data_IF_813932356236
#
_entry.id   IF_813932356236
#
_cell.length_a   1.000
_cell.length_b   1.000
_cell.length_c   1.000
_cell.angle_alpha   90.00
_cell.angle_beta   90.00
_cell.angle_gamma   90.00
#
_symmetry.space_group_name_H-M   'P 1'
#
loop_
_entity.id
_entity.type
_entity.pdbx_description
1 polymer ?
#
# COMPACT_ATOMS: atom_id res chain seq x y z
N UNK A 1 -5.07 -14.32 -11.18
CA UNK A 1 -4.20 -14.11 -10.73
C UNK A 1 -4.00 -12.93 -10.27
N UNK A 2 -3.77 -11.77 -9.24
CA UNK A 2 -4.17 -10.28 -8.53
C UNK A 2 -2.54 -9.82 -8.49
N UNK A 3 -2.51 -8.83 -8.54
CA UNK A 3 -1.41 -8.03 -8.06
C UNK A 3 -1.85 -6.75 -6.93
N UNK A 4 -1.33 -6.96 -5.65
CA UNK A 4 -1.45 -5.91 -4.93
C UNK A 4 -0.80 -4.87 -5.10
N UNK A 5 -0.76 -3.44 -5.40
CA UNK A 5 0.33 -2.00 -5.90
C UNK A 5 -0.06 -1.67 -4.69
N UNK A 6 1.13 -1.54 -3.63
CA UNK A 6 1.61 -0.59 -2.52
C UNK A 6 2.37 0.24 -3.26
N UNK A 7 1.31 1.76 -2.78
CA UNK A 7 2.60 2.96 -2.66
C UNK A 7 2.72 3.99 -1.58
N UNK A 8 3.34 4.26 -0.74
CA UNK A 8 3.85 5.43 0.15
C UNK A 8 4.82 6.51 -0.63
N UNK A 9 4.09 7.63 -0.07
CA UNK A 9 4.59 8.84 0.12
C UNK A 9 4.97 9.93 0.86
N UNK A 10 5.83 10.45 1.25
CA UNK A 10 5.70 11.27 2.78
C UNK A 10 4.48 12.52 2.47
N UNK A 11 3.87 12.71 3.42
CA UNK A 11 3.10 13.82 3.62
C UNK A 11 3.95 14.86 3.49
N UNK A 12 3.14 16.15 3.20
CA UNK A 12 3.22 17.36 2.92
C UNK A 12 4.35 18.40 4.35
N UNK A 13 3.85 17.51 5.07
CA UNK A 13 4.54 17.91 6.33
C UNK A 13 5.64 17.10 6.98
N UNK A 14 6.37 16.50 6.20
CA UNK A 14 7.07 15.36 6.35
C UNK A 14 8.61 16.25 6.29
N UNK A 15 9.80 16.07 7.14
CA UNK A 15 10.96 16.73 6.82
C UNK A 15 11.64 16.00 5.55
N UNK A 16 11.21 14.37 5.42
CA UNK A 16 11.34 13.69 4.62
C UNK A 16 11.08 13.45 3.55
N UNK A 17 11.83 13.24 1.93
CA UNK A 17 11.21 13.58 0.92
C UNK A 17 11.31 11.93 0.18
N UNK A 18 10.32 11.45 0.58
CA UNK A 18 10.34 8.94 0.09
C UNK A 18 9.21 9.58 -1.01
N UNK A 19 9.52 8.42 -1.88
CA UNK A 19 8.12 7.77 -2.85
C UNK A 19 8.43 6.21 -3.10
N UNK A 20 7.70 5.34 -2.47
CA UNK A 20 7.91 4.25 -3.03
C UNK A 20 6.95 3.18 -3.50
N UNK A 21 7.00 2.67 -4.81
CA UNK A 21 6.13 1.65 -5.48
C UNK A 21 6.73 0.25 -5.03
N UNK A 22 6.10 -0.75 -3.78
CA UNK A 22 6.31 -2.21 -4.59
C UNK A 22 4.96 -2.88 -4.73
N UNK A 23 4.98 -3.77 -5.48
CA UNK A 23 3.96 -4.94 -6.00
C UNK A 23 4.41 -6.10 -5.26
N UNK A 24 2.89 -7.38 -5.42
CA UNK A 24 3.33 -8.12 -4.47
C UNK A 24 2.19 -8.91 -5.03
N UNK A 25 2.25 -10.64 -5.87
CA UNK A 25 1.39 -11.33 -6.16
C UNK A 25 -0.14 -12.22 -5.20
N UNK A 26 -0.74 -12.25 -5.63
CA UNK A 26 -1.57 -13.36 -5.05
C UNK A 26 -2.45 -13.92 -6.09
N UNK A 27 -2.74 -15.45 -5.30
CA UNK A 27 -3.44 -16.23 -6.18
C UNK A 27 -4.98 -15.91 -6.15
N UNK A 28 -5.37 -14.83 -4.98
CA UNK A 28 -7.29 -14.97 -5.17
C UNK A 28 -7.11 -13.04 -4.68
N UNK A 29 -8.45 -13.08 -5.23
CA UNK A 29 -8.62 -11.80 -5.18
C UNK A 29 -8.92 -11.27 -2.95
N UNK A 30 -9.73 -12.15 -2.62
CA UNK A 30 -10.04 -12.08 -1.46
C UNK A 30 -8.28 -11.93 -0.55
N UNK A 31 -7.13 -12.64 -0.85
CA UNK A 31 -6.15 -12.68 -0.43
C UNK A 31 -5.52 -11.12 -0.48
N UNK A 32 -5.29 -11.09 -1.83
CA UNK A 32 -4.92 -9.77 -2.07
C UNK A 32 -5.68 -8.47 -1.36
N UNK A 33 -7.03 -8.25 -1.19
CA UNK A 33 -8.06 -7.47 -0.49
C UNK A 33 -7.44 -7.56 1.01
N UNK A 34 -7.55 -9.06 1.75
CA UNK A 34 -6.69 -8.78 3.21
C UNK A 34 -5.51 -8.35 3.12
N UNK A 35 -5.17 -8.43 2.31
CA UNK A 35 -3.14 -8.03 2.36
C UNK A 35 -3.23 -6.36 2.24
N UNK A 36 -4.06 -5.67 1.36
CA UNK A 36 -4.45 -4.25 1.01
C UNK A 36 -5.21 -3.87 2.34
N UNK A 37 -5.77 -4.24 2.86
CA UNK A 37 -6.37 -3.84 4.31
C UNK A 37 -5.37 -3.77 5.62
N UNK A 38 -4.51 -5.13 5.96
CA UNK A 38 -3.55 -4.95 6.58
C UNK A 38 -2.65 -3.70 6.44
N UNK A 39 -2.00 -3.65 5.30
CA UNK A 39 -1.19 -2.36 5.16
C UNK A 39 -1.60 -1.40 5.06
N UNK A 40 -3.53 -0.87 5.10
CA UNK A 40 -4.13 0.50 5.20
C UNK A 40 -3.71 0.88 6.78
N UNK A 41 -4.21 -0.65 7.58
CA UNK A 41 -4.24 -0.34 9.23
C UNK A 41 -2.52 -0.05 9.39
N UNK A 42 -1.79 -0.98 8.96
CA UNK A 42 -0.26 -0.91 9.37
C UNK A 42 0.09 0.56 9.49
N UNK A 43 -0.34 1.28 8.21
CA UNK A 43 0.45 2.54 7.23
C UNK A 43 -0.75 3.86 8.10
N UNK A 44 -1.58 3.90 8.62
CA UNK A 44 -2.80 4.56 9.29
C UNK A 44 -1.99 5.07 10.43
N UNK A 45 -1.50 4.79 11.13
CA UNK A 45 -0.95 5.10 12.16
C UNK A 45 0.10 6.64 11.77
N UNK A 46 0.19 6.18 11.12
CA UNK A 46 1.84 6.88 10.24
C UNK A 46 1.59 8.51 9.89
N UNK A 47 1.53 9.37 10.57
CA UNK A 47 0.68 11.14 10.07
C UNK A 47 1.29 11.74 9.06
N UNK A 48 2.83 11.04 8.95
CA UNK A 48 3.51 11.60 7.96
C UNK A 48 3.54 10.73 6.62
N UNK A 49 2.97 9.72 6.53
CA UNK A 49 3.22 8.91 5.54
C UNK A 49 1.71 8.87 4.81
N UNK A 50 1.80 9.12 3.64
CA UNK A 50 0.57 8.58 2.68
C UNK A 50 0.57 7.55 2.59
N UNK A 51 0.21 6.49 2.65
CA UNK A 51 -0.29 4.89 2.15
C UNK A 51 -1.82 4.57 1.38
N UNK A 52 -1.08 4.25 -0.18
CA UNK A 52 -2.71 3.37 -0.90
C UNK A 52 -1.93 2.15 -1.18
N UNK A 53 -3.15 1.18 -0.60
CA UNK A 53 -2.82 -0.19 -1.44
C UNK A 53 -4.15 -0.43 -2.12
N UNK A 54 -3.98 -1.03 -3.57
CA UNK A 54 -4.61 -1.33 -4.51
C UNK A 54 -4.51 -2.90 -5.06
N UNK A 55 -5.61 -3.53 -4.85
CA UNK A 55 -5.93 -4.64 -5.61
C UNK A 55 -6.25 -4.88 -7.34
N UNK A 56 -5.42 -5.29 -8.42
CA UNK A 56 -5.94 -5.08 -9.57
C UNK A 56 -5.36 -6.53 -10.08
N UNK A 57 -6.73 -7.21 -11.18
CA UNK A 57 -6.33 -8.43 -11.73
C UNK A 57 -5.31 -8.44 -12.92
N UNK A 58 -4.52 -8.97 -12.34
CA UNK A 58 -3.37 -9.50 -14.13
C UNK A 58 -4.35 -10.14 -15.15
#
# INVERSE_FOLDING_TARGET
MWILILAMYANQYSDSKFSTINTQEFSTETTCLIAADKFKQKFSQFIDVNARAVCVKK
#
